data_IF_899193246241
#
_entry.id   IF_899193246241
#
_cell.length_a   1.000
_cell.length_b   1.000
_cell.length_c   1.000
_cell.angle_alpha   90.00
_cell.angle_beta   90.00
_cell.angle_gamma   90.00
#
_symmetry.space_group_name_H-M   'P 1'
#
loop_
_entity.id
_entity.type
_entity.pdbx_description
1 polymer ?
#
# COMPACT_ATOMS: atom_id res chain seq x y z
N UNK A 1 8.60 -0.48 12.77
CA UNK A 1 8.71 0.57 12.34
C UNK A 1 8.02 1.46 13.76
N UNK A 2 8.69 2.49 14.14
CA UNK A 2 8.27 3.32 15.63
C UNK A 2 6.55 3.74 15.43
N UNK A 3 6.06 3.97 16.80
CA UNK A 3 4.91 4.85 16.85
C UNK A 3 5.36 6.33 16.08
N UNK A 4 4.62 6.90 15.35
CA UNK A 4 4.85 8.19 14.89
C UNK A 4 5.35 9.27 16.01
N UNK A 5 4.25 8.88 17.24
CA UNK A 5 4.25 9.98 18.40
C UNK A 5 5.87 9.93 19.28
N UNK A 6 6.80 8.74 18.81
CA UNK A 6 7.92 8.65 19.30
C UNK A 6 9.13 9.13 18.53
N UNK A 7 9.01 8.76 17.20
CA UNK A 7 9.61 9.09 15.58
C UNK A 7 9.48 10.56 16.06
N UNK A 8 8.43 11.60 16.31
CA UNK A 8 8.28 13.29 16.05
C UNK A 8 8.87 13.57 17.29
N UNK A 9 8.73 13.17 18.72
CA UNK A 9 9.88 13.47 19.71
C UNK A 9 11.18 13.34 19.15
N UNK A 10 11.80 11.73 19.28
CA UNK A 10 13.30 11.89 18.53
C UNK A 10 14.12 12.75 17.54
N UNK A 11 12.82 12.74 16.78
CA UNK A 11 13.21 14.16 15.81
C UNK A 11 13.59 15.18 16.09
N UNK A 12 12.59 15.62 16.81
CA UNK A 12 12.77 17.01 17.11
C UNK A 12 14.04 17.44 17.78
N UNK A 13 14.45 16.52 19.13
CA UNK A 13 15.37 16.33 20.00
C UNK A 13 16.70 16.64 19.07
N UNK A 14 17.00 15.19 18.38
CA UNK A 14 17.77 15.16 17.44
C UNK A 14 17.75 16.33 16.50
N UNK A 15 17.36 17.51 16.33
CA UNK A 15 16.92 18.57 15.15
C UNK A 15 17.46 19.33 16.07
N UNK A 16 17.53 19.59 17.26
CA UNK A 16 17.95 20.64 18.67
C UNK A 16 18.94 20.54 18.52
N UNK A 17 19.39 19.58 18.75
CA UNK A 17 20.59 19.60 19.32
C UNK A 17 21.97 19.45 17.83
N UNK A 18 21.67 18.79 16.66
CA UNK A 18 22.98 18.41 15.53
C UNK A 18 22.31 19.55 14.43
N UNK A 19 21.35 20.45 14.65
CA UNK A 19 20.76 21.27 13.43
C UNK A 19 20.23 20.65 12.56
N UNK A 20 20.41 19.36 11.61
CA UNK A 20 19.71 19.18 10.76
C UNK A 20 20.04 17.74 10.77
N UNK A 21 18.38 17.02 10.53
CA UNK A 21 18.43 15.77 10.25
C UNK A 21 17.40 15.44 9.46
N UNK A 22 17.53 14.14 8.71
CA UNK A 22 16.74 13.34 7.90
C UNK A 22 16.13 12.01 8.05
N UNK A 23 14.81 11.84 8.01
CA UNK A 23 14.26 10.66 7.96
C UNK A 23 14.15 10.10 6.54
N UNK A 24 14.93 9.19 6.49
CA UNK A 24 14.79 8.29 5.38
C UNK A 24 13.39 7.21 5.39
N UNK A 25 12.87 7.16 3.97
CA UNK A 25 11.44 6.71 4.17
C UNK A 25 11.40 5.55 2.74
N UNK A 26 11.30 4.66 2.84
CA UNK A 26 11.12 3.60 1.52
C UNK A 26 9.81 4.50 0.44
N UNK A 27 9.97 4.62 -0.31
CA UNK A 27 9.38 5.13 -1.85
C UNK A 27 8.65 6.53 -0.95
N UNK A 28 7.63 7.03 -1.83
CA UNK A 28 7.05 8.75 -1.07
C UNK A 28 7.36 8.89 0.57
N UNK A 29 7.64 9.61 1.18
CA UNK A 29 7.36 9.75 2.45
C UNK A 29 6.16 10.02 3.18
N UNK A 30 4.88 10.45 2.26
CA UNK A 30 4.04 11.02 2.93
C UNK A 30 3.16 10.20 2.18
N UNK A 31 2.98 9.07 1.45
CA UNK A 31 1.90 8.16 0.83
C UNK A 31 1.61 6.57 1.95
N UNK A 32 0.65 6.32 1.68
CA UNK A 32 0.30 5.34 3.31
C UNK A 32 0.95 5.37 4.36
N UNK A 33 1.09 6.44 5.19
CA UNK A 33 1.50 7.02 6.23
C UNK A 33 1.15 7.67 6.99
N UNK A 34 1.78 7.73 8.65
CA UNK A 34 1.36 8.69 9.41
C UNK A 34 2.17 9.69 9.59
N UNK A 35 3.52 9.90 8.55
CA UNK A 35 4.34 10.82 8.98
C UNK A 35 4.12 12.19 8.67
N UNK A 36 2.74 12.55 8.09
CA UNK A 36 2.37 14.07 8.34
C UNK A 36 2.39 14.33 9.77
N UNK A 37 2.20 13.48 10.55
CA UNK A 37 2.24 14.18 12.08
C UNK A 37 3.55 14.55 11.96
N UNK A 38 4.98 14.22 11.89
CA UNK A 38 6.08 14.31 11.94
C UNK A 38 6.15 15.64 11.67
N UNK A 39 5.76 16.31 10.52
CA UNK A 39 5.65 17.47 10.08
C UNK A 39 4.85 18.49 10.99
N UNK A 40 3.50 18.17 11.45
CA UNK A 40 2.68 19.03 12.21
C UNK A 40 3.46 19.01 13.52
N UNK A 41 3.86 18.22 14.12
CA UNK A 41 5.14 18.57 15.24
C UNK A 41 6.75 19.63 15.14
N UNK A 42 6.78 19.43 13.93
CA UNK A 42 7.97 19.77 13.19
C UNK A 42 7.60 21.38 13.39
N UNK A 43 6.57 21.88 13.05
CA UNK A 43 5.92 22.99 13.07
C UNK A 43 5.44 23.68 14.36
N UNK A 44 4.93 22.80 15.00
CA UNK A 44 4.72 23.28 16.46
C UNK A 44 5.86 23.51 17.71
N UNK A 45 7.05 22.68 16.82
CA UNK A 45 8.86 23.16 17.62
C UNK A 45 9.54 24.16 16.95
N UNK A 46 8.69 25.26 16.14
CA UNK A 46 9.04 25.88 15.05
C UNK A 46 10.77 25.11 14.29
N UNK A 47 10.46 23.68 14.19
CA UNK A 47 11.89 23.48 12.93
C UNK A 47 10.97 23.51 11.42
N UNK A 48 11.74 23.96 10.71
CA UNK A 48 11.45 23.56 9.46
C UNK A 48 11.61 22.33 8.80
N UNK A 49 10.62 22.12 8.02
CA UNK A 49 10.87 20.49 7.83
C UNK A 49 10.74 20.32 6.06
N UNK A 50 11.56 19.79 5.63
CA UNK A 50 11.27 19.61 3.82
C UNK A 50 11.07 17.93 3.59
N UNK A 51 10.05 18.03 2.70
CA UNK A 51 9.68 16.72 1.84
C UNK A 51 10.40 16.63 0.66
N UNK A 52 10.59 15.61 0.79
CA UNK A 52 11.81 15.68 -0.92
C UNK A 52 10.59 14.37 -1.30
N UNK A 53 9.40 14.22 -2.07
CA UNK A 53 8.91 12.88 -2.93
C UNK A 53 9.65 12.35 -3.48
N UNK A 54 8.95 11.03 -3.87
CA UNK A 54 9.29 9.74 -4.29
C UNK A 54 8.07 8.82 -4.76
N UNK A 55 8.65 8.00 -6.14
CA UNK A 55 7.47 7.02 -5.96
C UNK A 55 6.62 6.03 -4.97
N UNK A 56 5.48 6.01 -4.92
CA UNK A 56 4.76 5.04 -4.45
C UNK A 56 4.23 4.19 -5.33
N UNK A 57 3.76 2.95 -4.71
CA UNK A 57 3.00 1.89 -4.97
C UNK A 57 1.68 2.26 -5.43
N UNK A 58 0.66 3.44 -5.47
CA UNK A 58 -0.31 4.39 -5.84
C UNK A 58 -0.45 4.87 -7.29
N UNK A 59 1.26 5.39 -7.36
CA UNK A 59 1.18 5.90 -8.65
C UNK A 59 1.75 4.76 -9.76
N UNK A 60 2.79 3.47 -8.96
CA UNK A 60 3.25 2.71 -9.88
C UNK A 60 2.48 1.49 -10.26
N UNK A 61 1.38 1.01 -9.38
CA UNK A 61 0.88 0.02 -9.56
C UNK A 61 0.06 -0.24 -10.72
N UNK A 62 -0.64 0.80 -11.00
CA UNK A 62 -1.40 1.23 -11.49
C UNK A 62 -1.00 0.87 -13.31
N UNK A 63 0.41 1.79 -13.57
CA UNK A 63 1.26 1.95 -15.08
C UNK A 63 1.76 0.26 -15.14
N UNK A 64 2.17 0.07 -14.26
CA UNK A 64 2.84 -1.76 -14.26
C UNK A 64 1.28 -2.36 -14.45
N UNK A 65 0.54 -2.42 -14.44
CA UNK A 65 -0.96 -3.25 -14.43
C UNK A 65 -1.48 -3.15 -15.87
N UNK A 66 -0.68 -2.39 -16.24
CA UNK A 66 -1.53 -1.55 -17.54
C UNK A 66 -2.86 -0.78 -17.79
N UNK A 67 -2.96 -0.73 -16.41
CA UNK A 67 -4.32 0.65 -16.24
C UNK A 67 -4.13 1.74 -16.22
N UNK A 68 -5.11 2.75 -16.50
CA UNK A 68 -5.02 4.03 -15.98
C UNK A 68 -5.40 4.71 -14.44
N UNK A 69 -4.48 5.17 -13.96
CA UNK A 69 -5.02 5.78 -12.37
C UNK A 69 -6.47 6.16 -12.09
N UNK A 70 -6.51 7.07 -13.19
CA UNK A 70 -7.96 7.94 -12.86
C UNK A 70 -9.18 6.56 -13.20
N UNK A 71 -9.35 5.00 -13.27
CA UNK A 71 -9.68 4.16 -13.33
C UNK A 71 -9.56 4.12 -11.72
N UNK A 72 -9.02 3.87 -11.33
CA UNK A 72 -9.38 3.66 -9.56
C UNK A 72 -10.09 4.13 -8.31
N UNK A 73 -10.95 3.40 -7.96
CA UNK A 73 -11.62 3.83 -6.71
C UNK A 73 -10.80 3.93 -5.26
N UNK A 74 -11.77 3.89 -4.46
CA UNK A 74 -10.94 4.64 -2.56
C UNK A 74 -10.41 2.98 -2.93
N UNK A 75 -8.97 3.12 -2.28
CA UNK A 75 -7.61 2.40 -2.12
C UNK A 75 -8.44 1.39 -0.76
N UNK A 76 -8.13 0.02 -0.80
CA UNK A 76 -8.45 -1.07 0.49
C UNK A 76 -7.07 -1.39 1.45
N UNK A 77 -7.21 -1.68 2.56
CA UNK A 77 -5.83 -2.45 2.82
C UNK A 77 -6.56 -3.75 3.55
N UNK A 78 -6.08 -4.61 3.45
CA UNK A 78 -6.26 -6.12 3.87
C UNK A 78 -5.04 -5.99 5.39
N UNK A 79 -5.77 -6.63 6.62
CA UNK A 79 -4.64 -6.58 7.54
C UNK A 79 -4.73 -8.45 7.98
N UNK A 80 -3.56 -8.38 8.38
CA UNK A 80 -3.46 -10.01 9.24
C UNK A 80 -4.77 -10.53 9.95
N UNK A 81 -5.10 -11.29 10.15
CA UNK A 81 -6.84 -11.60 10.94
C UNK A 81 -5.82 -11.72 12.40
N UNK A 82 -6.02 -11.30 13.01
CA UNK A 82 -6.25 -11.51 14.60
C UNK A 82 -7.19 -11.73 15.37
N UNK A 83 -7.31 -12.28 16.39
CA UNK A 83 -8.97 -12.91 17.18
C UNK A 83 -9.61 -11.70 17.57
N UNK A 84 -10.93 -12.27 16.73
CA UNK A 84 -12.18 -11.85 17.02
C UNK A 84 -11.85 -10.25 15.81
N UNK A 85 -11.26 -10.23 15.19
CA UNK A 85 -11.06 -9.47 13.94
C UNK A 85 -11.12 -9.98 12.68
N UNK A 86 -12.16 -10.05 11.99
CA UNK A 86 -11.96 -10.11 10.39
C UNK A 86 -12.51 -9.11 9.90
N UNK A 87 -11.93 -8.25 9.21
CA UNK A 87 -12.15 -6.96 8.05
C UNK A 87 -12.61 -7.15 7.04
N UNK A 88 -13.74 -7.27 7.37
CA UNK A 88 -14.91 -6.69 6.00
C UNK A 88 -15.16 -5.75 5.71
N UNK A 89 -14.67 -4.57 5.94
CA UNK A 89 -14.69 -3.21 5.53
C UNK A 89 -13.85 -3.08 4.16
N UNK A 90 -12.70 -3.76 4.46
CA UNK A 90 -12.00 -3.64 3.14
C UNK A 90 -12.61 -4.29 1.17
N UNK A 91 -13.61 -5.54 2.03
CA UNK A 91 -14.20 -6.04 0.96
C UNK A 91 -15.41 -5.63 0.79
N UNK A 92 -16.04 -4.44 1.29
CA UNK A 92 -17.05 -3.77 1.31
C UNK A 92 -16.54 -2.76 0.21
N UNK A 93 -15.33 -1.99 0.25
CA UNK A 93 -14.51 -1.13 -0.33
C UNK A 93 -14.55 -1.10 -1.98
N UNK A 94 -14.19 -2.84 -2.06
CA UNK A 94 -13.42 -3.42 -3.58
C UNK A 94 -15.39 -3.02 -3.84
N UNK A 95 -16.21 -4.26 -3.50
CA UNK A 95 -17.63 -4.18 -4.15
C UNK A 95 -17.80 -2.71 -4.15
N UNK A 96 -18.10 -1.75 -3.28
CA UNK A 96 -18.61 -0.44 -3.79
C UNK A 96 -17.61 0.47 -4.92
N UNK A 97 -16.43 0.31 -5.07
CA UNK A 97 -15.91 0.23 -6.09
C UNK A 97 -16.05 -0.29 -7.67
N UNK A 98 -16.40 -1.70 -7.67
CA UNK A 98 -16.88 -2.25 -8.80
C UNK A 98 -18.17 -1.84 -9.45
N UNK A 99 -19.47 -1.47 -8.41
CA UNK A 99 -20.60 -1.26 -8.50
C UNK A 99 -20.52 0.43 -9.19
N UNK A 100 -19.33 1.01 -9.12
CA UNK A 100 -18.89 2.22 -9.64
C UNK A 100 -18.33 1.84 -10.95
N UNK A 101 -17.86 0.67 -11.92
CA UNK A 101 -16.88 0.25 -12.62
C UNK A 101 -15.12 0.75 -12.31
N UNK A 102 -14.83 0.73 -10.62
CA UNK A 102 -13.58 1.32 -11.27
C UNK A 102 -12.82 0.34 -10.60
N UNK A 103 -11.61 -0.23 -10.57
CA UNK A 103 -10.24 -0.69 -9.93
C UNK A 103 -10.55 -0.29 -8.75
N UNK A 104 -9.69 -1.63 -7.84
CA UNK A 104 -9.27 -1.14 -6.55
C UNK A 104 -8.33 -1.21 -6.37
N UNK A 105 -7.05 -1.10 -5.97
CA UNK A 105 -5.53 -1.11 -4.95
C UNK A 105 -6.00 -1.61 -3.71
N UNK A 106 -5.47 -2.60 -3.47
CA UNK A 106 -5.69 -3.58 -2.68
C UNK A 106 -4.08 -3.66 -2.01
N UNK A 107 -3.81 -3.05 -0.96
CA UNK A 107 -2.53 -2.52 0.16
C UNK A 107 -2.68 -3.75 1.07
N UNK A 108 -1.31 -4.22 1.54
CA UNK A 108 -1.34 -5.66 1.91
C UNK A 108 -0.55 -5.37 3.57
N UNK A 109 -0.30 -6.19 4.71
CA UNK A 109 -0.22 -5.37 6.03
C UNK A 109 1.38 -6.16 6.15
N UNK A 110 1.29 -4.86 6.21
CA UNK A 110 3.25 -5.40 6.78
C UNK A 110 3.03 -5.71 8.22
N UNK A 111 2.68 -5.59 9.20
CA UNK A 111 2.68 -5.72 10.42
C UNK A 111 1.92 -7.02 10.96
N UNK A 112 2.34 -7.84 12.04
CA UNK A 112 4.09 -8.15 12.18
C UNK A 112 5.32 -8.47 11.34
N UNK A 113 4.75 -8.72 10.38
CA UNK A 113 5.64 -9.23 9.07
C UNK A 113 4.30 -8.84 7.90
N UNK A 114 4.74 -9.12 6.71
CA UNK A 114 4.48 -8.73 5.31
C UNK A 114 3.47 -10.18 5.08
N UNK A 115 2.09 -9.59 4.67
CA UNK A 115 1.06 -10.55 4.61
C UNK A 115 1.60 -11.51 2.92
N UNK A 116 1.68 -12.65 2.98
CA UNK A 116 1.65 -13.24 1.73
C UNK A 116 0.33 -12.81 0.82
N UNK A 117 0.63 -12.71 -0.45
CA UNK A 117 -0.09 -12.97 -1.29
C UNK A 117 -1.33 -13.67 -1.69
N UNK A 118 -0.35 -15.22 -1.34
CA UNK A 118 -1.70 -16.03 -1.30
C UNK A 118 -3.00 -16.13 -0.05
N UNK A 119 -2.51 -15.31 1.32
CA UNK A 119 -3.24 -15.44 2.35
C UNK A 119 -4.30 -13.95 1.51
N UNK A 120 -4.01 -13.41 1.41
CA UNK A 120 -4.63 -12.05 0.72
C UNK A 120 -6.05 -12.51 -0.16
N UNK A 121 -4.92 -13.53 -1.48
CA UNK A 121 -6.37 -14.19 -2.16
C UNK A 121 -7.14 -15.04 -1.63
N UNK A 122 -6.68 -15.50 -0.56
CA UNK A 122 -7.63 -16.00 -0.18
C UNK A 122 -8.91 -15.58 0.62
N UNK A 123 -8.75 -14.14 1.22
CA UNK A 123 -9.59 -13.38 1.89
C UNK A 123 -10.49 -12.90 0.51
N UNK A 124 -10.10 -12.86 -1.05
CA UNK A 124 -10.22 -12.06 -1.98
C UNK A 124 -11.06 -13.18 -2.60
N UNK A 125 -11.74 -14.30 -2.49
CA UNK A 125 -12.14 -15.23 -3.37
C UNK A 125 -13.46 -15.18 -3.89
N UNK A 126 -14.44 -14.26 -3.28
CA UNK A 126 -15.86 -13.67 -4.08
C UNK A 126 -15.20 -12.76 -5.10
N UNK A 127 -14.38 -12.74 -5.56
CA UNK A 127 -13.75 -11.70 -6.94
C UNK A 127 -13.01 -12.75 -7.88
N UNK A 128 -13.79 -12.48 -8.89
CA UNK A 128 -13.54 -13.60 -9.85
C UNK A 128 -11.84 -13.50 -10.16
N UNK A 129 -11.17 -12.50 -10.44
CA UNK A 129 -9.96 -11.79 -10.89
C UNK A 129 -9.02 -10.91 -10.29
N UNK A 130 -7.73 -10.90 -10.20
CA UNK A 130 -6.98 -10.08 -9.37
C UNK A 130 -5.55 -10.06 -10.45
N UNK A 131 -4.70 -8.92 -9.90
CA UNK A 131 -3.28 -8.70 -10.05
C UNK A 131 -2.64 -8.59 -9.31
N UNK A 132 -1.72 -9.62 -9.39
CA UNK A 132 -1.24 -9.51 -8.24
C UNK A 132 0.13 -9.07 -8.63
N UNK A 133 1.04 -7.88 -7.41
CA UNK A 133 2.25 -7.28 -8.20
C UNK A 133 2.83 -7.57 -6.92
N UNK A 134 4.41 -8.47 -7.18
CA UNK A 134 5.57 -8.38 -6.15
C UNK A 134 6.58 -7.51 -6.39
N UNK A 135 6.99 -7.00 -5.57
CA UNK A 135 8.56 -6.59 -5.68
C UNK A 135 8.46 -5.40 -7.04
N UNK A 136 7.45 -4.43 -6.91
CA UNK A 136 8.13 -3.20 -7.68
C UNK A 136 8.94 -2.49 -8.01
N UNK A 137 9.74 -2.36 -9.25
CA UNK A 137 10.66 -1.38 -9.10
C UNK A 137 12.12 -2.12 -8.37
N UNK A 138 12.09 -3.68 -8.61
CA UNK A 138 13.36 -4.36 -8.35
C UNK A 138 13.54 -5.29 -9.51
N UNK A 139 14.50 -5.88 -9.65
CA UNK A 139 14.84 -7.11 -10.68
C UNK A 139 14.30 -7.65 -10.93
N UNK A 140 13.56 -9.03 -9.56
CA UNK A 140 12.87 -9.87 -9.47
C UNK A 140 11.20 -9.36 -9.34
N UNK A 141 10.79 -8.31 -9.81
CA UNK A 141 9.40 -8.05 -9.85
C UNK A 141 7.87 -8.96 -10.68
N UNK A 142 7.83 -9.30 -10.17
CA UNK A 142 6.09 -9.90 -11.10
C UNK A 142 5.17 -9.32 -11.15
N UNK A 143 4.28 -9.14 -12.36
CA UNK A 143 2.88 -8.40 -12.27
C UNK A 143 2.24 -9.63 -13.04
N UNK A 144 1.08 -10.54 -12.53
CA UNK A 144 0.28 -11.84 -12.69
C UNK A 144 -0.86 -11.33 -12.50
N UNK A 145 -1.77 -11.30 -13.72
CA UNK A 145 -2.96 -10.96 -13.97
C UNK A 145 -4.00 -12.66 -14.03
N UNK A 146 -4.98 -13.05 -13.54
CA UNK A 146 -5.72 -13.97 -13.42
C UNK A 146 -6.85 -14.10 -12.70
N UNK A 147 -7.55 -15.58 -12.94
CA UNK A 147 -8.70 -15.81 -11.93
C UNK A 147 -7.82 -15.80 -10.91
N UNK A 148 -8.72 -15.51 -9.32
CA UNK A 148 -8.27 -16.11 -8.26
C UNK A 148 -7.32 -17.06 -7.62
N UNK A 149 -8.59 -18.34 -8.01
CA UNK A 149 -8.35 -19.66 -8.15
C UNK A 149 -6.77 -20.12 -8.83
N UNK A 150 -6.36 -19.40 -10.24
CA UNK A 150 -5.15 -20.09 -10.59
C UNK A 150 -4.25 -19.17 -10.06
N UNK A 151 -4.34 -17.82 -9.29
CA UNK A 151 -3.56 -17.13 -9.18
C UNK A 151 -3.03 -17.97 -7.25
N UNK A 152 -3.69 -18.68 -6.78
CA UNK A 152 -3.25 -18.94 -5.31
C UNK A 152 -2.46 -20.25 -5.72
N UNK A 153 -2.43 -21.12 -7.04
CA UNK A 153 -1.51 -22.08 -7.20
C UNK A 153 -0.20 -21.30 -8.05
N UNK A 154 -0.05 -20.25 -8.32
CA UNK A 154 1.11 -19.67 -8.93
C UNK A 154 2.10 -19.60 -8.09
N UNK A 155 3.58 -19.50 -8.69
CA UNK A 155 4.33 -18.74 -7.77
C UNK A 155 4.19 -17.05 -8.10
N UNK A 156 3.87 -16.24 -6.90
CA UNK A 156 3.21 -15.40 -7.10
C UNK A 156 4.69 -14.20 -6.57
N UNK A 157 6.14 -14.51 -6.50
CA UNK A 157 7.10 -14.07 -5.73
C UNK A 157 7.07 -13.76 -4.41
N UNK A 158 8.06 -12.85 -4.25
CA UNK A 158 8.17 -12.44 -2.75
C UNK A 158 8.09 -11.05 -2.89
N UNK A 159 7.36 -10.83 -1.14
CA UNK A 159 6.92 -9.76 -0.82
C UNK A 159 7.92 -8.31 -0.69
N UNK A 160 7.68 -7.42 -0.86
CA UNK A 160 6.55 -6.63 -0.36
C UNK A 160 5.07 -7.17 -1.80
N UNK A 161 4.18 -7.50 -1.44
CA UNK A 161 2.92 -7.42 -2.40
C UNK A 161 1.58 -6.04 -2.47
N UNK A 162 1.25 -6.11 -3.56
CA UNK A 162 0.11 -4.88 -3.77
C UNK A 162 -0.60 -6.25 -4.63
N UNK A 163 -2.04 -6.05 -4.76
CA UNK A 163 -3.27 -6.13 -5.68
C UNK A 163 -3.95 -5.71 -6.18
N UNK A 164 -4.24 -5.76 -7.69
CA UNK A 164 -5.35 -4.79 -8.04
C UNK A 164 -6.35 -5.66 -7.93
N UNK A 165 -8.14 -5.42 -7.49
CA UNK A 165 -9.13 -6.07 -8.40
C UNK A 165 -9.44 -4.93 -9.24
N UNK A 166 -9.47 -5.47 -10.26
CA UNK A 166 -9.91 -4.83 -11.73
C UNK A 166 -11.39 -4.56 -11.56
N UNK A 167 -12.03 -4.10 -11.88
CA UNK A 167 -13.19 -3.59 -13.10
C UNK A 167 -13.03 -3.93 -14.29
N UNK A 168 -14.31 -3.71 -15.06
CA UNK A 168 -14.23 -4.37 -16.54
C UNK A 168 -13.05 -3.70 -17.10
N UNK A 169 -12.17 -4.82 -17.88
CA UNK A 169 -10.90 -4.21 -18.59
C UNK A 169 -11.57 -3.07 -20.11
N UNK A 170 -11.22 -2.31 -20.20
CA UNK A 170 -10.97 -1.58 -21.48
C UNK A 170 -10.13 -1.69 -22.67
N UNK A 171 -10.04 -2.55 -23.58
CA UNK A 171 -9.05 -2.56 -24.54
C UNK A 171 -8.75 -1.14 -25.02
N UNK A 172 -8.00 -0.83 -25.02
CA UNK A 172 -7.11 0.53 -25.78
C UNK A 172 -6.71 0.06 -27.38
#
# INVERSE_FOLDING_TARGET
IGRPETESRFLIERTKAAGTVALLASGDPLTATTHVTILMDAKKAGIEAKVIHNSSVYSVAAGKAGLQIYRFGKTATLVNPRENYKPTSSLQVIRDNLQRDLHTLVLLDTEPHFMEAKDALGMLTEFESAIVLSRLGEKDEKVLYGKVEQLMRTDLGKPPFCIIIPAKLHVV
#
